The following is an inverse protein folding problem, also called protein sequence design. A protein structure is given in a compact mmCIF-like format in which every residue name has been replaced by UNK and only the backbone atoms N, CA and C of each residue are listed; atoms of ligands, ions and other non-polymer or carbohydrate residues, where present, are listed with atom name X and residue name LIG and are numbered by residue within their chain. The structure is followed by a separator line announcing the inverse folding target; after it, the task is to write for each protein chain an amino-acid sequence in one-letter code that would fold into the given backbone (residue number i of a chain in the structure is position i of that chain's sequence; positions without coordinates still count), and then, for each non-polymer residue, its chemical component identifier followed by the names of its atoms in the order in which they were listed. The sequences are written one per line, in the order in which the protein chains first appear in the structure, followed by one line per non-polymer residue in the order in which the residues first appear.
data_IF_220488217693
#
_entry.id   IF_220488217693
#
_cell.length_a   1.000
_cell.length_b   1.000
_cell.length_c   1.000
_cell.angle_alpha   90.00
_cell.angle_beta   90.00
_cell.angle_gamma   90.00
#
_symmetry.space_group_name_H-M   'P 1'
#
loop_
_entity.id
_entity.type
_entity.pdbx_description
1 polymer ?
#
# COMPACT_ATOMS: atom_id res chain seq x y z
N UNK A 1 -5.93 12.97 23.66
CA UNK A 1 -6.32 12.89 22.92
C UNK A 1 -5.55 12.23 22.01
N UNK A 2 -5.71 10.75 22.10
CA UNK A 2 -5.42 9.11 21.31
C UNK A 2 -5.34 9.66 19.56
N UNK A 3 -4.20 9.75 19.07
CA UNK A 3 -3.82 10.03 17.48
C UNK A 3 -5.31 8.98 16.58
N UNK A 4 -6.16 9.41 16.33
CA UNK A 4 -7.16 8.84 15.54
C UNK A 4 -6.97 8.65 13.91
N UNK A 5 -5.45 9.15 13.74
CA UNK A 5 -4.84 8.74 12.42
C UNK A 5 -3.96 7.69 12.56
N UNK A 6 -3.89 6.96 13.24
CA UNK A 6 -3.82 5.38 13.22
C UNK A 6 -4.79 4.30 12.61
N UNK A 7 -5.86 4.96 13.13
CA UNK A 7 -6.96 3.72 12.69
C UNK A 7 -7.95 3.95 11.47
N UNK A 8 -7.37 4.88 10.75
CA UNK A 8 -8.54 5.00 10.16
C UNK A 8 -8.41 3.97 8.60
N UNK A 9 -9.06 3.99 7.86
CA UNK A 9 -9.12 2.14 7.37
C UNK A 9 -8.42 2.40 5.85
N UNK A 10 -7.58 3.90 5.85
CA UNK A 10 -6.64 4.03 4.28
C UNK A 10 -5.31 3.79 5.06
N UNK A 11 -5.00 3.79 6.46
CA UNK A 11 -3.84 3.79 6.90
C UNK A 11 -3.77 2.41 7.49
N UNK A 12 -4.79 1.63 7.73
CA UNK A 12 -4.52 -0.07 8.18
C UNK A 12 -4.86 -0.49 6.32
N UNK A 13 -5.23 -0.24 5.36
CA UNK A 13 -4.96 -0.86 4.31
C UNK A 13 -3.62 -0.62 3.51
N UNK A 14 -3.04 0.07 3.71
CA UNK A 14 -1.75 0.85 3.36
C UNK A 14 -0.80 -0.41 4.16
N UNK A 15 -0.94 -0.28 5.57
CA UNK A 15 -0.24 -1.50 6.26
C UNK A 15 -0.53 -2.58 6.19
N UNK A 16 -1.99 -3.18 5.48
CA UNK A 16 -1.72 -4.64 4.93
C UNK A 16 -1.36 -4.92 3.61
N UNK A 17 -1.28 -3.80 2.82
CA UNK A 17 -0.01 -3.97 1.13
C UNK A 17 1.14 -4.15 1.71
N UNK A 18 1.55 -3.59 2.35
CA UNK A 18 2.83 -3.42 2.60
C UNK A 18 3.54 -4.87 3.30
N UNK A 19 2.55 -5.61 3.94
CA UNK A 19 2.92 -6.79 4.25
C UNK A 19 3.01 -7.69 3.60
N UNK A 20 1.54 -7.81 2.81
CA UNK A 20 1.56 -8.53 1.51
C UNK A 20 2.60 -8.61 0.51
N UNK A 21 3.07 -7.22 0.47
CA UNK A 21 4.55 -7.08 -0.41
C UNK A 21 5.66 -7.66 -0.13
N UNK A 22 5.67 -7.63 1.34
CA UNK A 22 6.95 -7.96 2.41
C UNK A 22 6.69 -9.54 1.89
N UNK A 23 5.56 -10.14 2.03
CA UNK A 23 5.36 -11.38 1.91
C UNK A 23 5.80 -12.30 0.67
N UNK A 24 6.37 -11.65 -0.31
CA UNK A 24 6.62 -12.06 -1.97
C UNK A 24 5.42 -11.79 -2.18
N UNK A 25 4.08 -11.11 -2.42
CA UNK A 25 3.28 -10.52 -3.31
C UNK A 25 2.95 -9.25 -3.74
N UNK A 26 4.41 -8.24 -4.23
CA UNK A 26 3.97 -7.27 -4.08
C UNK A 26 3.60 -6.48 -5.55
N UNK A 27 3.14 -7.52 -6.32
CA UNK A 27 2.74 -7.09 -7.74
C UNK A 27 0.92 -7.33 -7.34
N UNK A 28 0.40 -8.38 -6.48
CA UNK A 28 -0.71 -8.18 -6.18
C UNK A 28 -1.40 -7.61 -5.34
N UNK A 29 -0.46 -6.80 -3.82
CA UNK A 29 -0.56 -5.89 -3.50
C UNK A 29 -0.88 -4.54 -4.42
N UNK A 30 -0.04 -4.33 -5.67
CA UNK A 30 -0.29 -3.14 -6.19
C UNK A 30 -1.41 -2.84 -7.15
N UNK A 31 -1.92 -4.37 -7.73
CA UNK A 31 -3.53 -4.39 -7.98
C UNK A 31 -4.21 -3.71 -7.06
N UNK A 32 -4.11 -4.47 -5.92
CA UNK A 32 -5.00 -3.95 -4.91
C UNK A 32 -4.98 -2.65 -4.44
N UNK A 33 -3.98 -1.93 -4.34
CA UNK A 33 -3.42 -0.50 -4.06
C UNK A 33 -4.35 0.42 -5.47
N UNK A 34 -4.43 -0.21 -6.50
CA UNK A 34 -4.81 0.86 -7.82
C UNK A 34 -6.17 0.93 -7.62
N UNK A 35 -7.07 -0.91 -7.43
CA UNK A 35 -8.38 -0.25 -6.79
C UNK A 35 -8.48 0.62 -6.07
N UNK A 36 -7.81 0.40 -4.52
CA UNK A 36 -8.19 1.42 -3.45
C UNK A 36 -7.93 3.21 -4.27
N UNK A 37 -6.98 2.97 -4.73
CA UNK A 37 -6.74 4.65 -5.52
C UNK A 37 -7.54 5.26 -6.42
N UNK A 38 -8.45 3.80 -7.06
CA UNK A 38 -9.78 4.46 -8.37
C UNK A 38 -10.33 5.04 -7.35
N UNK A 39 -10.97 4.15 -6.36
CA UNK A 39 -12.07 4.28 -5.59
C UNK A 39 -12.25 5.85 -4.73
N UNK A 40 -10.59 6.49 -4.40
CA UNK A 40 -10.57 7.42 -3.06
C UNK A 40 -9.96 8.72 -4.11
N UNK A 41 -9.37 8.88 -5.60
CA UNK A 41 -9.21 9.63 -5.99
C UNK A 41 -9.99 10.79 -6.30
N UNK A 42 -11.20 10.87 -6.90
CA UNK A 42 -12.27 12.08 -6.08
C UNK A 42 -12.59 12.46 -5.07
N UNK A 43 -13.07 11.54 -4.30
CA UNK A 43 -13.49 11.63 -2.71
C UNK A 43 -12.75 12.11 -1.46
N UNK A 44 -11.66 11.28 -1.76
CA UNK A 44 -10.39 11.50 -0.57
C UNK A 44 -9.10 11.77 -1.45
N UNK A 45 -8.73 12.79 -1.75
CA UNK A 45 -7.51 12.79 -2.68
C UNK A 45 -6.01 12.79 -1.55
N UNK A 46 -6.12 12.69 -0.34
CA UNK A 46 -5.57 12.38 0.69
C UNK A 46 -5.00 11.06 0.61
N UNK A 47 -6.60 10.26 1.07
CA UNK A 47 -6.10 8.80 1.06
C UNK A 47 -5.76 8.35 -0.04
N UNK A 48 -5.78 9.00 -1.11
CA UNK A 48 -5.47 8.85 -2.56
C UNK A 48 -4.01 8.55 -2.79
N UNK A 49 -3.34 9.77 -2.54
CA UNK A 49 -1.88 9.91 -2.42
C UNK A 49 -1.41 8.82 -1.22
N UNK A 50 -1.90 8.56 0.08
CA UNK A 50 -1.27 7.56 1.15
C UNK A 50 -0.81 6.36 -0.06
N UNK A 51 -1.72 5.86 -0.32
CA UNK A 51 -2.27 4.76 -1.42
C UNK A 51 -1.05 4.84 -2.38
N UNK A 52 -0.86 5.66 -3.33
CA UNK A 52 -0.03 6.12 -4.22
C UNK A 52 1.38 5.59 -4.19
N UNK A 53 1.60 6.67 -2.91
CA UNK A 53 2.98 6.27 -2.28
C UNK A 53 3.62 5.02 -1.67
N UNK A 54 2.36 3.86 -1.58
CA UNK A 54 2.52 2.95 -0.88
C UNK A 54 2.62 1.95 -2.21
N UNK A 55 1.74 2.02 -3.24
CA UNK A 55 2.22 1.74 -4.59
C UNK A 55 3.45 1.97 -5.54
N UNK A 56 4.30 3.12 -5.29
CA UNK A 56 5.78 2.75 -5.47
C UNK A 56 6.85 2.65 -4.57
N UNK A 57 6.26 1.87 -2.96
CA UNK A 57 7.09 1.10 -2.57
C UNK A 57 6.97 -0.06 -2.84
N UNK A 58 5.69 -0.43 -3.27
CA UNK A 58 5.34 -1.92 -3.44
C UNK A 58 6.07 -2.39 -5.50
N UNK A 59 6.36 -1.31 -6.29
CA UNK A 59 6.77 -1.78 -7.24
C UNK A 59 8.90 -1.47 -7.12
N UNK A 60 8.93 -1.12 -5.98
CA UNK A 60 10.66 -1.17 -5.33
C UNK A 60 11.00 -2.13 -4.92
N UNK A 61 9.79 -2.51 -4.49
CA UNK A 61 9.92 -3.97 -3.89
C UNK A 61 9.51 -5.01 -4.91
N UNK A 62 8.92 -5.41 -6.11
CA UNK A 62 8.92 -6.32 -7.03
C UNK A 62 9.82 -6.28 -8.40
N UNK A 63 10.98 -4.84 -7.91
CA UNK A 63 12.11 -4.41 -8.49
C UNK A 63 13.10 -5.08 -8.03
N UNK A 64 13.33 -5.36 -6.70
CA UNK A 64 14.41 -6.08 -6.24
C UNK A 64 14.71 -7.52 -6.02
N UNK A 65 15.27 -8.23 -6.58
CA UNK A 65 15.36 -10.05 -6.77
C UNK A 65 15.67 -10.14 -5.34
N UNK A 66 16.43 -9.74 -4.26
CA UNK A 66 17.15 -10.16 -3.34
C UNK A 66 15.68 -9.82 -2.25
N UNK A 67 15.28 -8.89 -2.41
CA UNK A 67 14.16 -9.27 -1.20
C UNK A 67 12.95 -10.31 -0.92
N UNK A 68 13.13 -11.19 -2.55
CA UNK A 68 12.03 -12.04 -2.64
C UNK A 68 12.69 -13.36 -1.82
N UNK A 69 14.23 -13.64 -1.53
CA UNK A 69 14.89 -14.64 -0.94
C UNK A 69 15.02 -14.19 0.44
N UNK A 70 14.44 -13.69 1.49
CA UNK A 70 14.75 -13.72 2.86
C UNK A 70 13.25 -14.28 3.75
N UNK A 71 12.83 -15.44 3.08
CA UNK A 71 12.15 -16.00 3.84
C UNK A 71 12.99 -17.74 4.43
#
# INVERSE_FOLDING_TARGET
MAHADDRDLVTLFTKALRKLGEAGQPEEASMLGGQAWWALKDTDPRGAERVNGTMHYLARLAADPTARERD
#
